data_IF_809900071944
#
_entry.id   IF_809900071944
#
_cell.length_a   1.000
_cell.length_b   1.000
_cell.length_c   1.000
_cell.angle_alpha   90.00
_cell.angle_beta   90.00
_cell.angle_gamma   90.00
#
_symmetry.space_group_name_H-M   'P 1'
#
loop_
_entity.id
_entity.type
_entity.pdbx_description
1 polymer ?
#
# COMPACT_ATOMS: atom_id res chain seq x y z
N UNK A 1 -8.01 -2.14 -5.80
CA UNK A 1 -7.49 -2.82 -4.56
C UNK A 1 -7.96 -1.42 -3.79
N UNK A 2 -7.80 -1.80 -2.70
CA UNK A 2 -8.08 -0.77 -1.28
C UNK A 2 -7.55 -0.67 -0.20
N UNK A 3 -6.84 0.66 0.29
CA UNK A 3 -6.01 0.81 1.36
C UNK A 3 -6.45 1.78 2.48
N UNK A 4 -6.39 0.96 4.27
CA UNK A 4 -6.62 1.81 5.15
C UNK A 4 -5.50 2.30 6.15
N UNK A 5 -5.53 3.81 6.32
CA UNK A 5 -4.05 3.77 7.06
C UNK A 5 -4.84 5.04 7.97
N UNK A 6 -3.79 5.17 8.73
CA UNK A 6 -3.83 6.59 9.55
C UNK A 6 -3.24 7.89 9.15
N UNK A 7 -2.33 7.97 8.39
CA UNK A 7 -1.42 8.41 7.48
C UNK A 7 -1.03 8.49 6.10
N UNK A 8 -1.09 9.45 5.47
CA UNK A 8 -1.13 9.66 3.97
C UNK A 8 0.65 10.65 3.92
N UNK A 9 0.65 10.45 2.67
CA UNK A 9 1.54 11.69 2.36
C UNK A 9 1.24 12.76 1.91
N UNK A 10 1.24 14.04 1.68
CA UNK A 10 0.92 15.27 1.04
C UNK A 10 0.44 15.03 -0.37
N UNK A 11 0.88 14.42 -0.73
CA UNK A 11 0.65 13.74 -2.39
C UNK A 11 0.73 12.26 -2.46
N UNK A 12 0.04 11.85 -3.34
CA UNK A 12 -0.31 9.93 -3.61
C UNK A 12 -0.12 10.15 -5.46
N UNK A 13 0.79 9.49 -5.69
CA UNK A 13 0.42 8.71 -6.33
C UNK A 13 -0.59 8.83 -7.83
N UNK A 14 -0.79 8.90 -8.87
CA UNK A 14 -1.66 9.07 -10.17
C UNK A 14 -2.79 8.04 -9.98
N UNK A 15 -1.98 7.40 -9.60
CA UNK A 15 -3.11 5.96 -9.60
C UNK A 15 -3.64 5.71 -8.03
N UNK A 16 -3.80 6.18 -6.95
CA UNK A 16 -3.61 5.70 -5.77
C UNK A 16 -4.95 7.48 -5.21
N UNK A 17 -5.95 7.30 -4.85
CA UNK A 17 -7.09 8.27 -4.47
C UNK A 17 -7.97 8.31 -3.07
N UNK A 18 -7.86 8.93 -2.83
CA UNK A 18 -8.52 8.98 -1.05
C UNK A 18 -9.58 9.30 -1.46
N UNK A 19 -10.68 8.19 -0.95
CA UNK A 19 -11.80 8.04 -0.59
C UNK A 19 -12.81 8.48 0.29
N UNK A 20 -12.56 8.07 1.48
CA UNK A 20 -12.77 8.31 2.96
C UNK A 20 -11.36 8.94 3.65
N UNK A 21 -12.44 10.03 4.70
CA UNK A 21 -11.39 10.11 6.06
C UNK A 21 -12.06 10.60 6.66
N UNK A 22 -12.31 9.37 7.77
CA UNK A 22 -13.46 9.12 8.77
C UNK A 22 -12.76 8.77 10.31
N UNK A 23 -12.83 9.68 11.51
CA UNK A 23 -12.32 9.59 12.80
C UNK A 23 -10.45 9.14 12.31
N UNK A 24 -9.96 9.68 11.70
CA UNK A 24 -8.31 9.01 11.98
C UNK A 24 -7.66 8.12 11.03
N UNK A 25 -8.85 7.26 10.34
CA UNK A 25 -9.10 6.37 9.25
C UNK A 25 -9.38 6.42 7.92
N UNK A 26 -8.15 6.65 6.80
CA UNK A 26 -8.53 6.94 5.72
C UNK A 26 -8.30 5.92 4.72
N UNK A 27 -9.60 5.89 3.96
CA UNK A 27 -9.50 5.09 2.71
C UNK A 27 -8.71 5.53 1.42
N UNK A 28 -7.77 4.73 1.49
CA UNK A 28 -7.46 5.03 -0.31
C UNK A 28 -7.76 3.97 -1.56
N UNK A 29 -8.47 4.04 -2.30
CA UNK A 29 -8.70 3.67 -3.17
C UNK A 29 -7.27 3.35 -4.24
N UNK A 30 -7.07 2.47 -4.66
CA UNK A 30 -5.85 1.99 -5.88
C UNK A 30 -7.01 1.23 -6.97
N UNK A 31 -6.38 2.07 -8.02
CA UNK A 31 -6.87 1.61 -8.95
C UNK A 31 -5.06 0.73 -9.21
N UNK A 32 -5.68 -0.50 -9.66
CA UNK A 32 -4.75 -1.51 -9.93
C UNK A 32 -4.86 -2.22 -11.67
N UNK A 33 -5.76 -1.23 -12.38
CA UNK A 33 -5.44 -0.68 -13.92
C UNK A 33 -4.81 -0.28 -14.53
N UNK A 34 -3.69 0.45 -13.62
CA UNK A 34 -3.22 1.58 -14.32
C UNK A 34 -1.38 0.88 -14.37
N UNK A 35 -0.83 1.43 -15.40
CA UNK A 35 0.24 0.62 -15.45
C UNK A 35 1.74 1.18 -14.89
N UNK A 36 1.48 2.63 -14.08
CA UNK A 36 1.74 3.11 -12.95
C UNK A 36 2.10 2.15 -11.87
N UNK A 37 0.88 1.94 -11.46
CA UNK A 37 0.42 0.75 -10.22
C UNK A 37 1.59 -0.45 -10.66
N UNK A 38 1.24 -1.56 -11.91
CA UNK A 38 1.67 -2.76 -12.55
C UNK A 38 3.25 -2.62 -12.31
N UNK A 39 3.89 -1.51 -12.68
CA UNK A 39 5.18 -1.42 -12.87
C UNK A 39 5.65 -1.54 -11.47
N UNK A 40 4.81 -1.05 -10.37
CA UNK A 40 5.65 -0.82 -9.01
C UNK A 40 5.46 -2.22 -8.54
N UNK A 41 4.25 -2.57 -8.80
CA UNK A 41 3.78 -4.54 -8.49
C UNK A 41 5.32 -5.38 -8.68
N UNK A 42 5.55 -5.05 -10.28
CA UNK A 42 6.65 -5.99 -10.57
C UNK A 42 7.83 -5.55 -10.61
N UNK A 43 8.27 -4.44 -10.39
CA UNK A 43 9.33 -4.20 -9.50
C UNK A 43 9.82 -4.45 -8.06
N UNK A 44 8.32 -4.40 -7.23
CA UNK A 44 8.53 -5.25 -6.12
C UNK A 44 8.51 -6.56 -5.92
N UNK A 45 7.92 -7.46 -6.83
CA UNK A 45 7.60 -8.72 -6.71
C UNK A 45 8.62 -9.46 -6.46
N UNK A 46 8.65 -10.31 -5.18
CA UNK A 46 9.75 -11.43 -5.18
C UNK A 46 9.49 -12.76 -4.50
N UNK A 47 9.62 -13.75 -4.23
CA UNK A 47 9.80 -15.11 -3.81
C UNK A 47 9.35 -14.49 -2.17
N UNK A 48 8.07 -14.89 -1.90
CA UNK A 48 7.96 -14.62 -0.49
C UNK A 48 7.82 -15.76 0.02
N UNK A 49 7.37 -17.24 -0.73
CA UNK A 49 7.38 -18.34 -0.17
C UNK A 49 7.75 -18.98 -1.21
N UNK A 50 8.42 -20.56 -1.18
CA UNK A 50 8.55 -21.31 -2.21
C UNK A 50 7.83 -21.43 -3.08
N UNK A 51 8.07 -21.24 -4.40
CA UNK A 51 6.95 -21.20 -6.12
C UNK A 51 6.10 -19.94 -5.70
N UNK A 52 6.15 -18.99 -4.84
CA UNK A 52 5.28 -18.35 -4.43
C UNK A 52 5.73 -16.84 -4.87
N UNK A 53 5.36 -16.05 -5.65
CA UNK A 53 5.72 -14.36 -6.14
C UNK A 53 4.34 -13.43 -5.43
N UNK A 54 5.16 -12.19 -4.64
CA UNK A 54 3.85 -11.64 -3.94
C UNK A 54 4.88 -10.16 -3.80
N UNK A 55 3.91 -8.99 -3.31
CA UNK A 55 5.04 -8.04 -2.82
C UNK A 55 4.71 -8.17 -1.40
N UNK A 56 5.76 -7.55 -0.76
CA UNK A 56 5.42 -7.75 0.76
C UNK A 56 4.88 -5.95 1.38
N UNK A 57 3.58 -6.44 1.72
CA UNK A 57 3.40 -5.16 2.11
C UNK A 57 4.51 -3.87 2.58
N UNK A 58 5.47 -4.15 3.68
CA UNK A 58 6.35 -3.30 4.34
C UNK A 58 6.64 -2.39 3.04
N UNK A 59 7.01 -3.11 1.61
CA UNK A 59 7.79 -2.46 0.19
C UNK A 59 6.77 -1.75 -0.16
N UNK A 60 5.02 -1.92 -0.31
CA UNK A 60 4.27 -0.91 -1.04
C UNK A 60 3.79 -0.08 0.06
N UNK A 61 4.04 -0.16 1.09
CA UNK A 61 3.56 0.97 2.33
C UNK A 61 4.75 2.40 1.82
N UNK A 62 5.81 1.80 1.99
CA UNK A 62 7.23 2.56 2.03
C UNK A 62 6.90 3.84 0.42
N UNK A 63 6.88 2.56 -0.53
CA UNK A 63 6.22 3.67 -1.74
C UNK A 63 5.27 4.34 -1.63
N UNK A 64 4.32 4.24 -0.85
CA UNK A 64 3.16 4.71 -0.36
C UNK A 64 3.36 6.08 0.35
N UNK A 65 4.45 5.82 0.80
CA UNK A 65 5.25 6.83 2.11
C UNK A 65 4.26 6.55 2.96
N UNK A 66 3.02 5.21 3.58
CA UNK A 66 2.26 5.17 4.33
C UNK A 66 3.46 4.64 5.67
N UNK A 67 2.65 5.08 6.71
CA UNK A 67 3.46 4.76 7.85
C UNK A 67 2.55 2.95 8.77
N UNK A 68 3.36 2.03 8.24
CA UNK A 68 2.98 0.82 8.79
C UNK A 68 3.28 0.39 10.51
N UNK A 69 1.78 0.40 10.90
CA UNK A 69 1.64 0.07 12.57
C UNK A 69 1.62 -1.43 12.68
N UNK A 70 2.81 -2.21 13.39
CA UNK A 70 2.79 -3.28 13.34
C UNK A 70 2.23 -3.72 15.03
N UNK A 71 1.12 -4.34 14.68
CA UNK A 71 0.45 -4.37 15.71
C UNK A 71 0.77 -6.04 16.67
N UNK A 72 1.76 -5.53 16.17
CA UNK A 72 2.66 -6.87 17.26
C UNK A 72 3.63 -6.23 18.27
N UNK A 73 2.48 -5.46 18.87
CA UNK A 73 2.93 -5.89 20.56
C UNK A 73 1.98 -7.03 21.56
N UNK A 74 3.07 -7.96 20.86
CA UNK A 74 2.72 -9.17 21.91
C UNK A 74 2.61 -8.12 23.77
N UNK A 75 1.77 -8.05 24.42
CA UNK A 75 1.51 -7.80 25.60
C UNK A 75 1.45 -8.63 26.62
#
# INVERSE_FOLDING_TARGET
>A
MKLYTTSIPQALPSWATIVSNNAGLIEVEINDEDSGFHSIVEELSTEIQPGVIGVKAENLCQILNIEMIDTNEEN
#
